data_IF_901798192877
#
_entry.id   IF_901798192877
#
_cell.length_a   1.000
_cell.length_b   1.000
_cell.length_c   1.000
_cell.angle_alpha   90.00
_cell.angle_beta   90.00
_cell.angle_gamma   90.00
#
_symmetry.space_group_name_H-M   'P 1'
#
loop_
_entity.id
_entity.type
_entity.pdbx_description
1 polymer ?
#
# COMPACT_ATOMS: atom_id res chain seq x y z
N UNK A 1 27.08 5.38 -1.83
CA UNK A 1 26.62 4.35 -3.36
C UNK A 1 27.29 3.87 -4.18
N UNK A 2 27.13 2.38 -4.69
CA UNK A 2 28.09 1.78 -5.64
C UNK A 2 27.66 2.37 -7.29
N UNK A 3 27.98 1.36 -7.83
CA UNK A 3 27.83 1.92 -9.00
C UNK A 3 26.28 1.14 -9.98
N UNK A 4 25.47 0.06 -9.38
CA UNK A 4 24.30 -0.06 -9.21
C UNK A 4 23.71 0.74 -8.79
N UNK A 5 23.71 1.13 -7.69
CA UNK A 5 22.99 2.42 -6.98
C UNK A 5 23.05 3.44 -7.21
N UNK A 6 24.01 3.73 -7.88
CA UNK A 6 23.88 5.23 -9.22
C UNK A 6 22.79 5.02 -9.97
N UNK A 7 23.34 3.57 -11.15
CA UNK A 7 22.21 3.58 -11.96
C UNK A 7 20.32 3.62 -11.63
N UNK A 8 20.70 2.42 -10.29
CA UNK A 8 18.63 2.72 -10.03
C UNK A 8 18.31 3.87 -9.44
N UNK A 9 19.41 5.18 -9.26
CA UNK A 9 18.90 6.25 -8.93
C UNK A 9 18.75 7.53 -10.45
N UNK A 10 19.18 7.03 -11.21
CA UNK A 10 19.26 7.35 -12.70
C UNK A 10 17.80 6.90 -13.11
N UNK A 11 17.67 5.46 -13.03
CA UNK A 11 15.97 5.00 -13.58
C UNK A 11 14.99 5.73 -12.48
N UNK A 12 15.50 5.74 -11.42
CA UNK A 12 14.50 6.27 -10.51
C UNK A 12 13.80 7.86 -10.72
N UNK A 13 14.65 8.45 -10.98
CA UNK A 13 14.61 9.97 -11.67
C UNK A 13 14.24 9.80 -12.98
N UNK A 14 14.03 9.01 -14.03
CA UNK A 14 13.84 8.96 -14.86
C UNK A 14 12.42 8.67 -14.95
N UNK A 15 11.62 7.95 -14.18
CA UNK A 15 10.59 7.41 -13.75
C UNK A 15 9.65 8.53 -13.08
N UNK A 16 10.38 9.41 -12.56
CA UNK A 16 9.85 10.12 -11.87
C UNK A 16 9.36 11.44 -12.38
N UNK A 17 10.53 12.02 -12.99
CA UNK A 17 10.17 12.80 -14.08
C UNK A 17 9.36 12.82 -15.72
N UNK A 18 9.17 11.66 -16.65
CA UNK A 18 8.82 11.43 -17.48
C UNK A 18 7.60 10.30 -17.09
N UNK A 19 7.47 9.68 -16.08
CA UNK A 19 6.46 8.19 -16.36
C UNK A 19 5.51 8.61 -14.84
N UNK A 20 5.60 10.10 -13.80
CA UNK A 20 4.99 10.23 -12.86
C UNK A 20 5.22 9.66 -11.63
N UNK A 21 6.06 8.55 -11.92
CA UNK A 21 6.34 7.85 -10.52
C UNK A 21 6.50 8.43 -9.51
N UNK A 22 6.11 8.23 -8.01
CA UNK A 22 5.98 9.24 -6.87
C UNK A 22 6.85 8.28 -5.34
N UNK A 23 6.75 7.29 -5.58
CA UNK A 23 7.41 6.45 -4.29
C UNK A 23 7.86 4.70 -5.33
N UNK A 24 9.41 4.79 -4.55
CA UNK A 24 8.99 3.27 -4.56
C UNK A 24 8.82 2.06 -3.32
N UNK A 25 8.45 0.66 -3.32
CA UNK A 25 7.86 0.54 -2.32
C UNK A 25 8.77 -0.95 -2.15
N UNK A 26 9.13 -1.10 -0.89
CA UNK A 26 9.46 -2.13 -0.23
C UNK A 26 8.74 -3.00 0.62
N UNK A 27 9.03 -4.26 0.58
CA UNK A 27 7.87 -5.21 1.19
C UNK A 27 8.80 -6.10 2.72
N UNK A 28 9.05 -5.73 3.91
CA UNK A 28 9.02 -6.70 4.62
C UNK A 28 7.99 -8.04 4.70
N UNK A 29 6.94 -8.16 4.23
CA UNK A 29 5.94 -9.46 3.50
C UNK A 29 6.59 -10.38 3.43
N UNK A 30 6.49 -9.65 1.97
CA UNK A 30 6.83 -10.55 0.78
C UNK A 30 8.35 -10.81 0.39
N UNK A 31 8.96 -9.43 0.23
CA UNK A 31 10.41 -9.53 0.05
C UNK A 31 11.30 -10.06 1.05
N UNK A 32 10.94 -9.94 2.52
CA UNK A 32 11.56 -10.06 3.54
C UNK A 32 12.97 -9.23 3.22
N UNK A 33 12.53 -7.47 2.80
CA UNK A 33 13.58 -6.82 3.04
C UNK A 33 14.48 -7.07 4.53
N UNK A 34 15.36 -7.10 4.05
CA UNK A 34 16.33 -6.49 5.67
C UNK A 34 16.62 -5.22 5.85
N UNK A 35 16.97 -4.98 7.14
CA UNK A 35 16.95 -3.61 7.52
C UNK A 35 17.86 -2.59 7.01
N UNK A 36 19.06 -3.31 6.64
CA UNK A 36 20.56 -2.86 5.90
C UNK A 36 20.13 -2.52 4.27
N UNK A 37 19.38 -3.31 3.69
CA UNK A 37 18.71 -3.15 2.33
C UNK A 37 17.82 -2.13 2.27
N UNK A 38 16.85 -2.42 2.80
CA UNK A 38 16.31 -0.80 3.40
C UNK A 38 16.63 0.38 3.37
N UNK A 39 17.72 0.48 4.45
CA UNK A 39 18.60 1.56 4.41
C UNK A 39 19.27 2.27 3.07
N UNK A 40 19.77 1.32 2.73
CA UNK A 40 20.40 1.85 1.26
C UNK A 40 19.36 1.89 0.17
N UNK A 41 18.28 1.39 0.53
CA UNK A 41 16.83 1.51 -0.77
C UNK A 41 16.45 2.86 -0.53
N UNK A 42 16.53 3.78 1.23
CA UNK A 42 15.73 5.41 1.54
C UNK A 42 17.07 6.02 0.62
N UNK A 43 18.50 5.79 0.70
CA UNK A 43 19.57 6.39 0.53
C UNK A 43 19.35 6.39 -1.22
N UNK A 44 18.76 5.58 -1.89
CA UNK A 44 18.39 6.11 -3.18
C UNK A 44 17.39 6.82 -3.45
N UNK A 45 16.52 6.34 -2.52
CA UNK A 45 14.96 7.42 -3.29
C UNK A 45 15.51 8.81 -2.48
N UNK A 46 15.97 9.01 -2.20
CA UNK A 46 16.23 10.50 -0.85
C UNK A 46 17.15 11.36 -2.53
N UNK A 47 18.03 10.41 -2.88
CA UNK A 47 19.16 10.86 -4.08
C UNK A 47 18.00 11.21 -5.46
N UNK A 48 17.23 10.35 -5.54
CA UNK A 48 16.54 10.48 -7.28
C UNK A 48 14.91 11.38 -6.46
N UNK A 49 14.91 11.58 -5.35
CA UNK A 49 13.94 12.50 -4.88
C UNK A 49 12.62 11.45 -4.96
N UNK A 50 12.28 10.69 -5.00
CA UNK A 50 10.77 9.48 -4.72
C UNK A 50 11.05 9.33 -3.67
N UNK A 51 9.48 9.13 -3.12
CA UNK A 51 9.06 8.67 -1.64
C UNK A 51 9.27 7.21 -1.64
N UNK A 52 9.37 6.85 -0.28
CA UNK A 52 9.59 5.03 0.08
C UNK A 52 8.40 4.90 0.71
N UNK A 53 7.68 3.89 0.06
CA UNK A 53 6.36 3.21 0.85
C UNK A 53 6.81 1.88 1.28
N UNK A 54 6.90 1.51 2.48
CA UNK A 54 6.78 0.38 3.71
C UNK A 54 5.57 -0.36 3.63
N UNK A 55 5.34 -1.91 3.28
CA UNK A 55 4.80 -2.36 3.55
C UNK A 55 4.99 -3.69 4.51
N UNK A 56 4.08 -3.49 5.82
CA UNK A 56 4.54 -4.32 6.85
C UNK A 56 4.63 -5.42 7.00
N UNK A 57 5.10 -6.49 7.82
CA UNK A 57 4.55 -8.08 8.00
C UNK A 57 3.71 -8.70 8.04
N UNK A 58 2.36 -7.40 8.59
CA UNK A 58 1.22 -7.48 9.49
C UNK A 58 0.59 -6.28 9.78
N UNK A 59 -0.38 -6.52 10.13
CA UNK A 59 -1.56 -5.75 10.78
C UNK A 59 -1.04 -5.06 12.19
N UNK A 60 -0.68 -5.97 12.52
CA UNK A 60 0.21 -5.88 14.14
C UNK A 60 2.08 -5.40 14.19
N UNK A 61 2.31 -5.49 13.26
CA UNK A 61 3.95 -5.47 13.58
C UNK A 61 4.19 -4.32 13.75
N UNK A 62 4.55 -3.75 15.12
CA UNK A 62 5.13 -2.64 15.92
C UNK A 62 6.58 -3.28 15.35
N UNK A 63 7.23 -4.39 15.55
CA UNK A 63 8.72 -3.81 15.38
C UNK A 63 8.88 -3.43 13.91
N UNK A 64 8.43 -3.62 12.88
CA UNK A 64 8.07 -3.13 11.78
C UNK A 64 8.03 -1.65 11.33
N UNK A 65 6.91 -1.29 12.30
CA UNK A 65 6.63 0.27 12.75
C UNK A 65 7.72 1.24 13.15
N UNK A 66 8.10 0.53 13.99
CA UNK A 66 9.81 1.09 14.49
C UNK A 66 10.10 1.15 13.40
N UNK A 67 10.77 0.23 12.74
CA UNK A 67 12.44 0.32 11.42
C UNK A 67 11.49 1.36 10.83
N UNK A 68 10.46 1.40 9.92
CA UNK A 68 9.65 2.43 9.05
C UNK A 68 10.11 3.52 9.75
N UNK A 69 9.55 4.22 10.77
CA UNK A 69 9.81 5.31 11.73
C UNK A 69 10.90 5.45 11.66
N UNK A 70 12.01 4.93 12.20
CA UNK A 70 13.73 4.75 12.04
C UNK A 70 13.89 5.53 10.81
N UNK A 71 13.79 4.64 9.50
CA UNK A 71 13.89 4.90 8.23
C UNK A 71 13.25 6.24 8.17
N UNK A 72 12.32 6.92 8.12
CA UNK A 72 11.37 7.74 8.09
C UNK A 72 10.83 7.34 6.18
N UNK A 73 9.84 6.86 6.54
CA UNK A 73 9.39 6.08 5.05
C UNK A 73 7.92 7.12 5.01
N UNK A 74 7.28 7.56 3.35
CA UNK A 74 6.90 8.27 2.90
C UNK A 74 5.33 7.70 3.23
N UNK A 75 4.89 6.53 3.39
CA UNK A 75 3.86 5.64 3.38
C UNK A 75 4.10 4.52 3.98
N UNK A 76 3.01 4.17 4.89
CA UNK A 76 3.11 2.78 5.64
C UNK A 76 1.94 1.74 5.21
N UNK A 77 1.78 0.47 4.44
CA UNK A 77 1.21 0.02 4.48
C UNK A 77 0.83 -1.32 5.39
N UNK A 78 -0.27 -1.51 5.75
CA UNK A 78 -0.27 -2.70 5.90
C UNK A 78 -1.10 -4.06 5.71
N UNK A 79 -0.84 -5.32 5.55
CA UNK A 79 -1.08 -6.28 5.05
C UNK A 79 -2.36 -7.30 5.45
N UNK A 80 -2.68 -7.91 4.90
CA UNK A 80 -3.85 -8.99 5.44
C UNK A 80 -5.28 -8.12 6.08
N UNK A 81 -5.68 -7.03 6.02
CA UNK A 81 -6.21 -6.35 7.39
C UNK A 81 -7.92 -7.06 6.92
N UNK A 82 -8.72 -7.75 7.25
CA UNK A 82 -9.65 -8.67 6.53
C UNK A 82 -11.15 -8.33 7.82
N UNK A 83 -10.92 -7.65 9.13
CA UNK A 83 -12.20 -7.25 9.45
C UNK A 83 -12.11 -5.79 10.55
N UNK A 84 -12.88 -5.63 10.70
CA UNK A 84 -12.98 -4.21 11.96
C UNK A 84 -12.09 -4.23 13.31
N UNK A 85 -11.85 -5.17 13.18
CA UNK A 85 -11.01 -6.04 14.77
C UNK A 85 -9.54 -5.53 14.10
N UNK A 86 -8.84 -5.99 12.74
CA UNK A 86 -7.78 -6.26 12.88
C UNK A 86 -7.07 -4.75 12.27
N UNK A 87 -8.08 -3.88 11.23
CA UNK A 87 -7.92 -2.45 11.08
C UNK A 87 -7.90 -1.84 12.70
N UNK A 88 -8.85 -1.93 13.84
CA UNK A 88 -8.73 -1.02 15.10
C UNK A 88 -7.14 -1.60 14.89
N UNK A 89 -6.77 -3.31 15.45
CA UNK A 89 -5.43 -3.17 16.00
C UNK A 89 -4.41 -2.18 15.00
N UNK A 90 -4.61 -2.41 14.03
CA UNK A 90 -3.56 -1.49 13.21
C UNK A 90 -2.89 -0.37 13.42
N UNK A 91 -4.71 0.64 13.10
CA UNK A 91 -4.61 2.19 13.72
C UNK A 91 -4.04 2.21 15.15
N UNK A 92 -4.44 1.15 16.46
CA UNK A 92 -3.86 1.15 17.91
C UNK A 92 -2.24 1.26 17.74
N UNK A 93 -1.80 0.37 16.99
CA UNK A 93 -0.22 0.42 16.60
C UNK A 93 0.63 1.43 16.69
N UNK A 94 -0.12 2.25 14.88
CA UNK A 94 0.37 3.38 14.42
C UNK A 94 0.11 4.11 15.27
N UNK A 95 -0.82 5.00 16.02
CA UNK A 95 -1.20 5.39 16.96
C UNK A 95 -0.27 5.24 18.47
N UNK A 96 -0.02 4.41 18.50
CA UNK A 96 1.60 4.05 19.66
C UNK A 96 2.59 4.25 19.25
N UNK A 97 3.48 3.76 18.04
CA UNK A 97 4.21 3.86 17.19
C UNK A 97 4.93 5.32 16.91
N UNK A 98 4.28 5.78 15.98
CA UNK A 98 4.32 7.58 15.43
C UNK A 98 3.23 8.33 16.58
N UNK A 99 3.93 9.34 16.73
CA UNK A 99 3.10 10.79 16.95
C UNK A 99 2.25 11.56 16.36
N UNK A 100 1.54 11.96 16.47
CA UNK A 100 0.31 13.11 15.77
C UNK A 100 1.23 13.89 15.03
N UNK A 101 2.44 14.32 14.88
CA UNK A 101 3.09 15.21 14.58
C UNK A 101 3.94 14.31 13.24
N UNK A 102 4.43 13.08 13.56
CA UNK A 102 5.18 12.46 12.35
C UNK A 102 4.02 11.75 11.36
N UNK A 103 3.07 11.50 11.98
CA UNK A 103 1.51 10.70 11.38
C UNK A 103 1.27 11.86 10.09
N UNK A 104 1.86 13.53 10.07
CA UNK A 104 1.22 14.22 9.21
C UNK A 104 1.98 13.98 8.04
N UNK A 105 3.45 13.66 8.30
CA UNK A 105 4.17 13.31 6.90
C UNK A 105 4.69 11.75 6.40
N UNK A 106 3.33 11.24 7.00
CA UNK A 106 3.63 9.51 6.63
C UNK A 106 1.93 9.40 6.46
N UNK A 107 1.36 8.34 4.56
CA UNK A 107 0.51 8.13 4.68
C UNK A 107 0.12 7.15 5.33
N UNK A 108 -0.73 6.60 5.53
CA UNK A 108 -1.43 5.17 6.77
C UNK A 108 -2.25 4.70 5.82
N UNK A 109 -1.48 3.63 4.93
CA UNK A 109 -2.64 2.90 4.54
C UNK A 109 -2.73 1.20 4.66
N UNK A 110 -4.05 0.50 4.48
CA UNK A 110 -3.96 -0.98 4.48
C UNK A 110 -4.94 -1.58 2.92
N UNK A 111 -4.27 -2.76 3.21
CA UNK A 111 -4.75 -3.43 1.92
C UNK A 111 -6.10 -4.25 2.25
N UNK A 112 -6.36 -3.80 1.21
CA UNK A 112 -7.93 -4.83 0.53
C UNK A 112 -7.52 -6.02 -0.04
N UNK A 113 -7.18 -7.33 0.45
CA UNK A 113 -6.88 -8.24 -0.38
C UNK A 113 -7.40 -9.60 -0.56
N UNK A 114 -8.61 -9.20 -0.37
CA UNK A 114 -9.29 -10.80 -0.29
C UNK A 114 -10.98 -10.31 -0.18
N UNK A 115 -11.89 -11.54 -0.41
CA UNK A 115 -13.17 -11.58 -0.41
C UNK A 115 -13.75 -11.36 0.53
N UNK A 116 -13.27 -11.82 1.71
CA UNK A 116 -13.69 -11.54 3.49
C UNK A 116 -13.61 -9.85 3.67
N UNK A 117 -12.25 -9.53 3.49
CA UNK A 117 -11.97 -7.48 3.40
C UNK A 117 -12.85 -6.68 2.59
N UNK A 118 -13.15 -7.17 1.21
CA UNK A 118 -14.49 -6.66 0.59
C UNK A 118 -15.52 -6.97 0.98
N UNK A 119 -16.03 -7.62 1.93
CA UNK A 119 -17.05 -8.06 2.15
C UNK A 119 -17.37 -6.76 3.44
N UNK A 120 -16.34 -7.14 4.84
CA UNK A 120 -16.35 -6.48 5.88
C UNK A 120 -16.16 -4.93 5.82
N UNK A 121 -15.43 -4.77 4.43
CA UNK A 121 -15.39 -2.78 4.03
C UNK A 121 -15.88 -2.57 4.84
N UNK A 122 -17.21 -1.86 4.99
CA UNK A 122 -18.35 -0.91 5.56
C UNK A 122 -17.38 -0.87 6.92
N UNK A 123 -18.27 -2.07 7.33
CA UNK A 123 -17.70 -2.22 8.79
C UNK A 123 -16.60 -1.64 9.33
N UNK A 124 -15.20 -2.03 8.30
CA UNK A 124 -14.41 -1.75 8.98
C UNK A 124 -14.08 -0.37 8.70
N UNK A 125 -14.56 0.39 8.06
CA UNK A 125 -14.74 2.15 8.30
C UNK A 125 -15.76 2.71 8.90
N UNK A 126 -15.95 2.18 9.94
CA UNK A 126 -16.70 2.43 10.39
C UNK A 126 -16.55 2.38 12.02
N UNK A 127 -14.65 2.02 12.02
CA UNK A 127 -14.44 2.00 13.48
C UNK A 127 -13.91 3.69 14.37
N UNK A 128 -14.07 3.72 15.44
CA UNK A 128 -13.57 4.88 15.60
C UNK A 128 -12.48 5.60 15.45
N UNK A 129 -11.09 4.72 15.28
CA UNK A 129 -10.14 4.98 15.10
C UNK A 129 -9.35 5.11 13.53
N UNK A 130 -10.51 5.54 12.60
CA UNK A 130 -10.50 5.51 11.43
C UNK A 130 -9.80 6.25 11.04
N UNK A 131 -10.13 8.09 12.14
CA UNK A 131 -9.28 9.20 11.84
C UNK A 131 -8.15 9.11 11.43
N UNK A 132 -7.06 8.33 11.68
CA UNK A 132 -5.90 7.78 11.52
C UNK A 132 -5.69 7.18 10.00
N UNK A 133 -6.32 6.25 9.42
CA UNK A 133 -6.44 5.68 7.87
C UNK A 133 -6.61 7.10 6.77
N UNK A 134 -5.85 6.87 6.38
CA UNK A 134 -5.82 8.22 5.01
C UNK A 134 -5.88 7.31 3.52
N UNK A 135 -5.85 5.81 3.20
CA UNK A 135 -6.21 4.94 1.85
C UNK A 135 -6.43 4.00 2.34
N UNK A 136 -6.80 3.04 1.22
CA UNK A 136 -6.66 1.51 1.11
C UNK A 136 -5.98 1.61 -0.23
N UNK A 137 -5.30 -0.06 -0.50
CA UNK A 137 -4.99 -0.64 -1.50
C UNK A 137 -5.35 -2.18 -1.67
N UNK A 138 -5.77 -1.57 -2.90
CA UNK A 138 -6.15 -2.82 -3.66
C UNK A 138 -5.78 -3.69 -4.23
N UNK A 139 -4.64 -5.09 -3.55
CA UNK A 139 -4.23 -5.76 -4.17
C UNK A 139 -4.87 -7.02 -4.91
N UNK A 140 -4.69 -7.01 -6.25
CA UNK A 140 -5.53 -7.79 -6.93
C UNK A 140 -5.19 -9.05 -7.08
N UNK A 141 -3.92 -9.12 -6.83
CA UNK A 141 -3.22 -10.55 -7.53
C UNK A 141 -4.25 -11.75 -6.11
N UNK A 142 -3.66 -10.91 -4.87
CA UNK A 142 -4.37 -12.12 -3.43
C UNK A 142 -6.23 -11.69 -3.68
N UNK A 143 -6.92 -10.78 -4.11
CA UNK A 143 -8.24 -10.53 -4.28
C UNK A 143 -8.57 -12.39 -5.27
N UNK A 144 -8.07 -12.30 -6.74
CA UNK A 144 -8.18 -13.36 -7.09
C UNK A 144 -8.19 -14.83 -6.69
N UNK A 145 -7.08 -14.98 -5.75
CA UNK A 145 -6.53 -16.51 -5.07
C UNK A 145 -7.83 -16.44 -3.81
N UNK A 146 -8.12 -15.09 -2.85
CA UNK A 146 -9.12 -15.22 -2.21
C UNK A 146 -10.41 -15.62 -2.93
N UNK A 147 -10.57 -15.39 -3.98
CA UNK A 147 -11.66 -16.14 -4.61
C UNK A 147 -11.76 -17.75 -5.07
N UNK A 148 -10.56 -18.08 -4.87
CA UNK A 148 -9.85 -19.23 -5.33
C UNK A 148 -9.75 -19.24 -7.15
N UNK A 149 -9.75 -18.13 -7.39
CA UNK A 149 -9.40 -17.72 -8.98
C UNK A 149 -7.55 -17.93 -8.75
N UNK A 150 -7.10 -17.91 -10.05
CA UNK A 150 -5.84 -17.62 -10.65
C UNK A 150 -5.10 -16.13 -10.89
N UNK A 151 -3.70 -15.76 -10.98
CA UNK A 151 -3.49 -14.36 -11.26
C UNK A 151 -3.38 -14.23 -12.96
N UNK A 152 -4.15 -15.00 -13.46
CA UNK A 152 -4.51 -14.59 -14.94
C UNK A 152 -6.08 -14.10 -14.98
N UNK A 153 -6.44 -13.90 -13.97
CA UNK A 153 -8.04 -13.81 -13.71
C UNK A 153 -8.11 -11.82 -13.34
N UNK A 154 -7.04 -11.56 -13.28
CA UNK A 154 -6.87 -10.02 -12.48
C UNK A 154 -7.36 -8.89 -13.27
N UNK A 155 -7.36 -9.20 -14.64
CA UNK A 155 -8.06 -8.81 -15.58
C UNK A 155 -9.96 -8.92 -15.71
N UNK A 156 -10.52 -9.81 -15.56
CA UNK A 156 -11.42 -10.47 -15.40
C UNK A 156 -12.69 -9.15 -15.43
N UNK A 157 -13.42 -9.15 -15.87
CA UNK A 157 -14.30 -8.19 -15.64
C UNK A 157 -14.97 -8.16 -14.09
N UNK A 158 -15.48 -9.65 -13.63
CA UNK A 158 -16.05 -9.83 -12.63
C UNK A 158 -14.85 -9.52 -11.38
N UNK A 159 -13.54 -9.00 -11.74
CA UNK A 159 -12.74 -8.95 -10.46
C UNK A 159 -12.37 -7.44 -10.69
N UNK A 160 -12.53 -6.92 -12.14
CA UNK A 160 -12.76 -5.29 -12.22
C UNK A 160 -14.05 -4.61 -11.20
N UNK A 161 -15.09 -5.39 -11.41
CA UNK A 161 -16.61 -4.85 -10.63
C UNK A 161 -16.26 -5.17 -9.20
N UNK A 162 -15.55 -5.87 -8.76
CA UNK A 162 -15.71 -5.68 -7.28
C UNK A 162 -14.60 -4.75 -7.20
N UNK A 163 -13.58 -4.68 -7.63
CA UNK A 163 -12.21 -3.44 -7.54
C UNK A 163 -13.50 -2.10 -7.49
N UNK A 164 -13.98 -1.94 -8.50
CA UNK A 164 -15.10 -0.70 -8.71
C UNK A 164 -15.77 -0.30 -7.47
N UNK A 165 -16.51 -1.53 -6.54
CA UNK A 165 -17.48 -1.20 -5.71
C UNK A 165 -16.36 -1.22 -4.28
N UNK A 166 -15.19 -1.84 -4.21
CA UNK A 166 -14.27 -1.60 -3.03
C UNK A 166 -14.11 0.10 -3.10
N UNK A 167 -13.66 0.52 -4.51
CA UNK A 167 -12.91 2.07 -4.29
C UNK A 167 -14.39 3.00 -4.21
N UNK A 168 -15.17 2.79 -4.68
CA UNK A 168 -16.86 3.33 -4.71
C UNK A 168 -17.26 3.44 -2.79
N UNK A 169 -17.07 2.39 -1.95
CA UNK A 169 -16.88 2.60 -0.84
C UNK A 169 -16.03 3.50 -0.36
N UNK A 170 -14.69 3.11 -0.17
CA UNK A 170 -13.44 4.11 0.06
C UNK A 170 -13.69 5.33 -0.22
N UNK A 171 -14.56 5.57 -1.42
CA UNK A 171 -14.73 7.37 -2.00
C UNK A 171 -15.07 7.75 -0.98
N UNK A 172 -16.69 7.16 -0.53
CA UNK A 172 -17.47 7.45 -0.15
C UNK A 172 -16.81 8.40 0.92
N UNK A 173 -16.13 8.02 1.91
CA UNK A 173 -15.16 8.16 3.04
C UNK A 173 -14.14 8.89 2.67
N UNK A 174 -13.62 9.53 1.93
CA UNK A 174 -12.88 10.24 0.97
C UNK A 174 -11.10 9.73 1.04
N UNK A 175 -11.42 8.29 1.06
CA UNK A 175 -9.87 7.68 1.24
C UNK A 175 -9.27 7.69 -0.10
N UNK A 176 -7.71 7.96 0.59
CA UNK A 176 -7.06 7.54 -0.88
C UNK A 176 -7.19 5.78 -1.25
N UNK A 177 -7.26 5.87 -2.73
CA UNK A 177 -7.45 4.66 -3.31
C UNK A 177 -6.08 3.93 -3.92
N UNK A 178 -5.31 3.44 -3.87
CA UNK A 178 -4.39 2.36 -4.88
C UNK A 178 -4.67 1.22 -5.24
N UNK A 179 -4.10 0.87 -6.40
CA UNK A 179 -4.75 -0.20 -7.62
C UNK A 179 -3.45 -1.23 -7.78
N UNK A 180 -3.28 -2.07 -6.51
CA UNK A 180 -1.94 -3.33 -7.05
C UNK A 180 -2.04 -4.27 -7.44
N UNK A 181 -1.36 -5.35 -7.55
CA UNK A 181 -1.41 -6.68 -8.18
C UNK A 181 -1.45 -6.60 -9.47
N UNK A 182 -0.30 -7.13 -10.33
CA UNK A 182 -0.06 -7.44 -11.60
C UNK A 182 -0.60 -6.77 -12.50
N UNK A 183 -0.32 -4.93 -12.21
CA UNK A 183 -0.28 -3.95 -12.91
C UNK A 183 -0.11 -3.92 -14.30
N UNK A 184 -0.07 -3.95 -15.16
CA UNK A 184 0.60 -4.26 -16.43
C UNK A 184 0.06 -3.75 -17.67
N UNK A 185 -0.08 -3.20 -19.11
CA UNK A 185 -0.82 -3.09 -20.19
C UNK A 185 -2.08 -3.17 -20.16
N UNK A 186 -2.37 -4.82 -19.88
CA UNK A 186 -3.82 -5.37 -19.80
C UNK A 186 -4.59 -4.84 -19.37
N UNK A 187 -3.80 -4.04 -17.88
CA UNK A 187 -4.79 -2.99 -16.94
C UNK A 187 -5.38 -1.94 -17.26
N UNK A 188 -4.96 -1.18 -18.48
CA UNK A 188 -5.37 0.01 -19.03
C UNK A 188 -6.50 -0.08 -19.49
N UNK A 189 -7.35 -0.78 -19.69
CA UNK A 189 -8.79 -0.85 -20.42
C UNK A 189 -9.74 -0.33 -19.00
N UNK A 190 -9.46 -0.85 -17.74
CA UNK A 190 -10.37 -0.90 -16.51
C UNK A 190 -10.27 0.49 -15.71
N UNK A 191 -8.32 1.26 -15.78
CA UNK A 191 -8.67 2.22 -15.57
C UNK A 191 -9.61 3.64 -15.63
N UNK A 192 -10.04 3.66 -16.64
CA UNK A 192 -10.92 4.62 -17.37
C UNK A 192 -12.56 4.46 -16.31
N UNK A 193 -12.54 3.54 -15.87
CA UNK A 193 -14.29 3.10 -15.11
C UNK A 193 -13.92 3.36 -13.86
N UNK A 194 -12.50 3.70 -12.97
CA UNK A 194 -12.43 4.13 -11.56
C UNK A 194 -13.10 5.42 -11.73
N UNK A 195 -13.27 5.71 -10.31
CA UNK A 195 -14.09 6.91 -9.62
C UNK A 195 -12.99 7.86 -9.82
N UNK A 196 -12.93 8.83 -9.94
CA UNK A 196 -11.86 9.95 -10.07
C UNK A 196 -11.94 10.43 -8.50
#
# INVERSE_FOLDING_TARGET
>A
MNSLEYQMVDIARELKEKHAAISVKAEFEAEGTRLEELLRLKEICMVAGVGLTLKIGGCESIRDMFEARTVGVNCLVAPMVESPYALRKYLQAVNKVFTSQERQNIEILCNIETVTASNNLEEMLEISENSTLQGIVIERVDLCFSLRLDDQSINNKEINQLVLEIIKKAKKRKLLCVVGGGISAHSLPFFPEYPK
#
